data_IF_590691818127
#
_entry.id   IF_590691818127
#
_cell.length_a   1.000
_cell.length_b   1.000
_cell.length_c   1.000
_cell.angle_alpha   90.00
_cell.angle_beta   90.00
_cell.angle_gamma   90.00
#
_symmetry.space_group_name_H-M   'P 1'
#
loop_
_entity.id
_entity.type
_entity.pdbx_description
1 polymer ?
#
# COMPACT_ATOMS: atom_id res chain seq x y z
N UNK A 1 7.19 -14.96 17.75
CA UNK A 1 7.23 -13.17 17.35
C UNK A 1 5.92 -12.66 17.31
N UNK A 2 5.51 -11.47 18.19
CA UNK A 2 4.09 -11.11 18.21
C UNK A 2 3.83 -10.34 16.16
N UNK A 3 3.43 -10.50 16.01
CA UNK A 3 2.97 -10.10 14.50
C UNK A 3 1.77 -9.07 14.68
N UNK A 4 2.36 -7.70 15.20
CA UNK A 4 1.40 -6.54 15.29
C UNK A 4 0.50 -5.95 13.86
N UNK A 5 -0.62 -6.19 13.40
CA UNK A 5 -0.98 -5.87 12.44
C UNK A 5 -0.97 -4.24 12.59
N UNK A 6 -0.02 -3.55 12.30
CA UNK A 6 0.34 -1.97 12.14
C UNK A 6 0.04 -2.18 10.55
N UNK A 7 -1.34 -0.94 10.65
CA UNK A 7 -1.73 -0.30 9.16
C UNK A 7 -0.56 0.25 8.55
N UNK A 8 0.57 1.14 8.97
CA UNK A 8 1.51 1.98 9.17
C UNK A 8 2.88 0.64 8.17
N UNK A 9 2.87 -0.27 9.30
CA UNK A 9 3.63 -0.49 8.91
C UNK A 9 3.58 -1.64 7.46
N UNK A 10 2.05 -2.20 7.23
CA UNK A 10 1.89 -3.00 6.00
C UNK A 10 1.73 -2.17 4.99
N UNK A 11 1.74 -0.38 4.79
CA UNK A 11 1.60 0.59 4.33
C UNK A 11 3.09 0.63 3.52
N UNK A 12 4.08 0.77 4.49
CA UNK A 12 5.37 0.78 4.21
C UNK A 12 6.02 -0.39 3.43
N UNK A 13 5.49 -1.82 3.91
CA UNK A 13 6.04 -3.14 3.13
C UNK A 13 5.13 -2.89 1.69
N UNK A 14 3.74 -2.50 1.58
CA UNK A 14 3.44 -2.88 0.11
C UNK A 14 4.34 -1.40 -0.63
N UNK A 15 4.58 0.09 -0.37
CA UNK A 15 5.29 0.41 -0.78
C UNK A 15 7.37 -0.24 -1.44
N UNK A 16 7.39 -0.61 -0.41
CA UNK A 16 8.99 -1.53 -0.52
C UNK A 16 8.43 -2.13 -1.47
N UNK A 17 7.64 -2.94 -1.47
CA UNK A 17 7.60 -4.41 -2.53
C UNK A 17 7.05 -3.98 -3.74
N UNK A 18 6.11 -2.86 -4.00
CA UNK A 18 5.66 -2.23 -5.41
C UNK A 18 7.10 -1.78 -5.99
N UNK A 19 7.59 -0.99 -5.41
CA UNK A 19 8.68 -0.64 -6.00
C UNK A 19 9.82 -1.56 -6.71
N UNK A 20 9.98 -2.34 -5.67
CA UNK A 20 11.22 -3.40 -5.57
C UNK A 20 10.67 -4.18 -7.13
N UNK A 21 8.87 -4.58 -7.28
CA UNK A 21 8.84 -5.56 -7.88
C UNK A 21 8.88 -4.70 -9.49
N UNK A 22 8.34 -3.13 -9.41
CA UNK A 22 7.30 -2.65 -10.65
C UNK A 22 8.48 -1.74 -11.29
N UNK A 23 9.49 -1.35 -10.21
CA UNK A 23 10.70 -0.46 -10.59
C UNK A 23 11.55 -1.50 -11.21
N UNK A 24 11.83 -2.75 -10.42
CA UNK A 24 12.77 -3.30 -10.98
C UNK A 24 12.62 -4.24 -12.24
N UNK A 25 10.94 -4.48 -12.24
CA UNK A 25 10.99 -5.17 -13.63
C UNK A 25 11.70 -4.26 -14.62
N UNK A 26 10.84 -3.17 -14.36
CA UNK A 26 10.60 -1.95 -15.64
C UNK A 26 12.36 -1.62 -15.88
N UNK A 27 12.91 -1.48 -14.71
CA UNK A 27 14.53 -1.19 -15.17
C UNK A 27 15.17 -2.06 -15.83
N UNK A 28 15.09 -3.75 -15.36
CA UNK A 28 15.40 -4.83 -16.22
C UNK A 28 14.68 -4.98 -17.72
N UNK A 29 13.42 -4.25 -18.07
CA UNK A 29 12.96 -4.68 -19.07
C UNK A 29 13.61 -2.96 -20.50
N UNK A 30 13.75 -1.57 -19.27
CA UNK A 30 14.51 -1.10 -19.73
C UNK A 30 15.79 -1.32 -20.56
N UNK A 31 16.61 -1.79 -19.51
CA UNK A 31 17.87 -2.41 -20.07
C UNK A 31 17.72 -3.14 -21.16
N UNK A 32 17.03 -4.38 -21.50
CA UNK A 32 16.99 -5.06 -22.33
C UNK A 32 16.62 -4.70 -23.82
N UNK A 33 15.42 -3.98 -23.35
CA UNK A 33 15.53 -2.79 -25.04
C UNK A 33 16.16 -2.40 -25.47
N UNK A 34 17.03 -1.25 -24.50
CA UNK A 34 17.96 -0.33 -24.66
C UNK A 34 19.20 -1.26 -25.24
N UNK A 35 19.52 -1.99 -24.32
CA UNK A 35 21.39 -2.68 -24.54
C UNK A 35 20.82 -3.92 -25.50
N UNK A 36 19.82 -4.64 -26.20
CA UNK A 36 20.15 -5.47 -26.25
C UNK A 36 19.04 -5.39 -27.94
N UNK A 37 18.14 -4.31 -28.06
CA UNK A 37 17.57 -4.25 -29.11
C UNK A 37 17.93 -2.36 -29.70
N UNK A 38 18.13 -1.92 -28.92
CA UNK A 38 18.98 -0.36 -29.38
C UNK A 38 17.25 -0.11 -29.32
N UNK A 39 16.37 0.21 -28.87
CA UNK A 39 14.99 0.73 -28.60
C UNK A 39 15.06 1.76 -27.51
N UNK A 40 14.93 3.18 -28.04
CA UNK A 40 14.48 3.62 -26.79
C UNK A 40 13.81 4.58 -26.04
N UNK A 41 12.47 3.73 -27.49
CA UNK A 41 11.35 4.04 -27.03
C UNK A 41 10.71 3.98 -25.06
N UNK A 42 11.44 2.96 -24.81
CA UNK A 42 11.22 2.53 -23.18
C UNK A 42 11.15 4.04 -22.44
N UNK A 43 12.45 4.75 -22.71
CA UNK A 43 13.09 5.55 -21.81
C UNK A 43 12.10 7.10 -22.34
N UNK A 44 10.75 6.78 -22.90
CA UNK A 44 10.06 7.81 -22.61
C UNK A 44 8.91 7.79 -22.07
N UNK A 45 8.11 9.14 -21.80
CA UNK A 45 7.38 9.26 -20.77
C UNK A 45 6.33 8.36 -20.49
N UNK A 46 5.92 8.46 -22.03
CA UNK A 46 4.44 7.12 -21.99
C UNK A 46 4.28 5.80 -21.13
N UNK A 47 5.93 4.89 -21.28
CA UNK A 47 6.26 3.43 -20.22
C UNK A 47 6.57 4.21 -19.33
N UNK A 48 6.84 5.25 -19.03
CA UNK A 48 7.19 5.78 -17.19
C UNK A 48 5.89 5.85 -16.53
N UNK A 49 5.31 6.46 -17.27
CA UNK A 49 3.84 7.02 -16.79
C UNK A 49 3.09 5.57 -16.57
N UNK A 50 2.80 4.97 -17.11
CA UNK A 50 2.15 3.46 -17.64
C UNK A 50 2.35 3.19 -16.22
N UNK A 51 4.26 2.72 -16.55
CA UNK A 51 4.58 2.11 -14.74
C UNK A 51 4.18 2.28 -13.54
N UNK A 52 4.06 3.88 -13.18
CA UNK A 52 4.09 4.45 -12.17
C UNK A 52 2.58 4.65 -11.94
N UNK A 53 1.47 4.63 -13.00
CA UNK A 53 0.29 4.39 -12.82
C UNK A 53 -0.60 2.80 -12.32
N UNK A 54 0.32 1.85 -13.39
CA UNK A 54 0.32 0.47 -12.73
C UNK A 54 0.84 0.33 -11.15
N UNK A 55 2.08 0.78 -10.83
CA UNK A 55 2.76 0.52 -9.53
C UNK A 55 2.00 1.42 -8.73
N UNK A 56 1.16 2.57 -8.87
CA UNK A 56 0.36 3.10 -7.71
C UNK A 56 -1.15 1.99 -7.76
N UNK A 57 -1.59 1.80 -8.48
CA UNK A 57 -3.00 0.62 -8.57
C UNK A 57 -2.45 -0.84 -7.99
N UNK A 58 -1.02 -0.98 -8.18
CA UNK A 58 -0.88 -2.37 -7.84
C UNK A 58 -0.18 -1.77 -5.98
N UNK A 59 0.52 -1.21 -5.74
CA UNK A 59 0.85 -1.02 -4.14
C UNK A 59 -0.71 -0.95 -3.70
N UNK A 60 -1.55 0.36 -3.83
CA UNK A 60 -2.85 0.01 -3.16
C UNK A 60 -3.58 -1.45 -3.13
N UNK A 61 -3.85 -2.30 -3.65
CA UNK A 61 -4.13 -2.91 -4.31
C UNK A 61 -3.45 -4.54 -3.35
N UNK A 62 -2.31 -4.17 -3.34
CA UNK A 62 -1.41 -4.90 -2.37
C UNK A 62 -1.69 -4.47 -0.98
N UNK A 63 -1.55 -3.46 -0.49
CA UNK A 63 -2.11 -3.08 1.02
C UNK A 63 -3.19 -3.40 1.55
N UNK A 64 -4.53 -3.08 0.32
CA UNK A 64 -5.17 -3.86 1.08
C UNK A 64 -5.94 -5.17 0.70
N UNK A 65 -5.19 -6.46 -0.10
CA UNK A 65 -4.95 -7.74 0.30
C UNK A 65 -4.47 -7.75 1.72
N UNK A 66 -3.44 -7.29 1.63
CA UNK A 66 -2.70 -7.81 3.21
C UNK A 66 -3.22 -7.89 4.47
N UNK A 67 -4.04 -6.58 4.18
CA UNK A 67 -5.32 -6.22 5.07
C UNK A 67 -6.26 -6.85 5.13
N UNK A 68 -6.93 -7.41 4.26
CA UNK A 68 -7.57 -8.38 4.19
C UNK A 68 -7.54 -9.99 4.74
N UNK A 69 -6.49 -10.20 3.97
CA UNK A 69 -5.82 -11.57 5.28
C UNK A 69 -5.14 -11.17 6.34
N UNK A 70 -5.04 -10.46 6.79
CA UNK A 70 -4.74 -10.67 8.39
C UNK A 70 -5.74 -10.33 8.67
N UNK A 71 -7.24 -9.87 8.14
CA UNK A 71 -8.43 -9.42 8.55
C UNK A 71 -8.99 -10.69 8.76
N UNK A 72 -9.20 -11.51 7.78
CA UNK A 72 -9.37 -12.89 7.53
C UNK A 72 -8.81 -14.21 8.46
N UNK A 73 -7.76 -13.96 8.67
CA UNK A 73 -6.97 -14.95 9.55
C UNK A 73 -5.90 -14.41 10.91
N UNK A 74 -5.95 -13.43 11.12
CA UNK A 74 -5.18 -12.84 12.22
C UNK A 74 -6.07 -12.95 13.54
N UNK A 75 -5.82 -13.55 15.01
CA UNK A 75 -6.58 -13.87 16.31
C UNK A 75 -6.94 -12.43 16.49
N UNK A 76 -6.94 -11.26 16.02
CA UNK A 76 -7.01 -9.81 16.63
C UNK A 76 -6.27 -9.20 17.83
N UNK A 77 -5.70 -10.42 18.60
CA UNK A 77 -4.81 -10.46 19.86
C UNK A 77 -3.74 -9.00 19.59
N UNK A 78 -3.33 -8.55 18.68
CA UNK A 78 -2.57 -7.59 18.47
C UNK A 78 -2.64 -6.56 17.43
N UNK A 79 -3.87 -6.07 17.13
CA UNK A 79 -4.64 -5.19 16.70
C UNK A 79 -4.22 -3.85 17.43
N UNK A 80 -3.73 -2.93 17.06
CA UNK A 80 -3.43 -1.35 18.34
C UNK A 80 -4.52 -0.93 17.54
N UNK A 81 -5.72 -0.45 18.29
CA UNK A 81 -6.75 0.83 17.66
C UNK A 81 -5.69 1.54 18.15
N UNK A 82 -5.52 2.29 16.74
CA UNK A 82 -5.05 4.31 16.89
C UNK A 82 -5.99 4.70 17.85
N UNK A 83 -5.71 5.39 19.39
CA UNK A 83 -6.14 6.27 20.25
C UNK A 83 -7.20 7.07 19.25
N UNK A 84 -8.17 7.37 18.70
CA UNK A 84 -8.87 8.94 18.13
C UNK A 84 -9.16 9.42 19.20
N UNK A 85 -8.93 10.71 19.93
CA UNK A 85 -9.62 11.65 20.58
C UNK A 85 -10.83 12.12 20.00
N UNK A 86 -12.18 11.59 20.07
CA UNK A 86 -13.41 12.00 19.66
C UNK A 86 -14.05 13.03 20.71
N UNK A 87 -14.56 14.49 20.22
CA UNK A 87 -15.19 15.05 21.01
C UNK A 87 -16.96 14.04 21.42
N UNK A 88 -17.02 13.60 22.15
CA UNK A 88 -18.25 12.80 22.34
C UNK A 88 -19.28 14.76 22.50
N UNK A 89 -20.51 14.14 21.65
CA UNK A 89 -21.94 14.93 22.31
C UNK A 89 -22.46 15.22 23.69
N UNK A 90 -22.15 15.79 24.20
CA UNK A 90 -22.82 17.08 25.58
C UNK A 90 -23.63 16.30 25.52
N UNK A 91 -23.68 15.52 26.82
CA UNK A 91 -24.80 14.61 27.91
C UNK A 91 -25.87 15.78 27.98
N UNK A 92 -27.42 15.60 27.15
CA UNK A 92 -28.24 16.59 27.55
C UNK A 92 -29.01 16.30 28.70
N UNK A 93 -28.98 17.09 29.72
CA UNK A 93 -29.58 16.65 30.99
C UNK A 93 -30.78 15.80 31.01
N UNK A 94 -30.95 15.02 31.34
CA UNK A 94 -32.52 14.08 31.85
C UNK A 94 -33.22 15.31 32.55
N UNK A 95 -34.09 15.76 31.63
CA UNK A 95 -35.05 16.71 32.85
C UNK A 95 -36.26 15.56 33.42
N UNK A 96 -36.40 16.04 34.77
CA UNK A 96 -36.92 15.28 35.69
C UNK A 96 -38.67 15.56 35.22
N UNK A 97 -39.26 14.44 35.14
CA UNK A 97 -40.97 14.41 34.82
C UNK A 97 -41.27 14.85 35.99
#
# INVERSE_FOLDING_TARGET
>A
MEFSGNPALYRRIAIAVTLYINGGAFIIFALIKYLLHGDTWVLGWKPVLVTLLFSLWFGRAMYRWMMRLDAQYGRGSGWVLESVRVKLPELRPRQPR
#
